data_IF_472236503994
#
_entry.id   IF_472236503994
#
_cell.length_a   1.000
_cell.length_b   1.000
_cell.length_c   1.000
_cell.angle_alpha   90.00
_cell.angle_beta   90.00
_cell.angle_gamma   90.00
#
_symmetry.space_group_name_H-M   'P 1'
#
loop_
_entity.id
_entity.type
_entity.pdbx_description
1 polymer ?
#
# COMPACT_ATOMS: atom_id res chain seq x y z
N UNK A 1 -25.61 -15.26 -9.86
CA UNK A 1 -24.79 -14.29 -9.53
C UNK A 1 -24.61 -13.17 -9.80
N UNK A 2 -23.98 -12.03 -9.57
CA UNK A 2 -24.26 -10.86 -10.04
C UNK A 2 -22.57 -10.96 -9.99
N UNK A 3 -21.48 -10.52 -10.65
CA UNK A 3 -19.85 -10.99 -10.25
C UNK A 3 -19.57 -9.65 -9.52
N UNK A 4 -20.29 -8.61 -9.69
CA UNK A 4 -19.58 -7.10 -9.34
C UNK A 4 -20.54 -7.13 -7.89
N UNK A 5 -20.85 -8.23 -7.24
CA UNK A 5 -20.88 -8.13 -5.92
C UNK A 5 -19.80 -8.99 -5.19
N UNK A 6 -18.73 -9.03 -6.24
CA UNK A 6 -17.60 -9.72 -5.44
C UNK A 6 -16.38 -8.66 -5.41
N UNK A 7 -16.50 -7.66 -6.01
CA UNK A 7 -16.10 -6.90 -5.33
C UNK A 7 -16.47 -5.64 -4.24
N UNK A 8 -17.44 -6.17 -3.48
CA UNK A 8 -17.79 -5.51 -2.75
C UNK A 8 -16.86 -6.16 -1.43
N UNK A 9 -17.06 -4.78 -0.29
CA UNK A 9 -16.12 -4.78 0.63
C UNK A 9 -16.99 -5.00 2.10
N UNK A 10 -18.64 -5.09 1.92
CA UNK A 10 -19.19 -4.65 3.07
C UNK A 10 -19.29 -5.97 4.37
N UNK A 11 -19.15 -5.07 5.51
CA UNK A 11 -18.65 -5.59 6.70
C UNK A 11 -17.21 -5.58 7.27
N UNK A 12 -16.35 -5.16 5.92
CA UNK A 12 -14.88 -5.26 6.30
C UNK A 12 -14.72 -3.91 6.82
N UNK A 13 -13.65 -3.88 8.09
CA UNK A 13 -12.58 -2.95 8.18
C UNK A 13 -11.35 -2.82 7.76
N UNK A 14 -10.76 -1.93 7.49
CA UNK A 14 -9.42 -1.81 6.26
C UNK A 14 -9.06 -0.91 7.49
N UNK A 15 -7.51 -1.20 8.03
CA UNK A 15 -6.06 0.30 8.67
C UNK A 15 -5.70 0.00 6.81
N UNK A 16 -5.68 1.33 6.51
CA UNK A 16 -4.64 1.92 5.93
C UNK A 16 -3.65 2.74 6.21
N UNK A 17 -2.11 2.44 5.82
CA UNK A 17 -1.13 3.11 6.27
C UNK A 17 -1.45 4.01 5.33
N UNK A 18 -0.45 5.76 5.73
CA UNK A 18 0.10 6.19 4.70
C UNK A 18 -1.14 7.15 3.67
N UNK A 19 -2.08 6.84 4.41
CA UNK A 19 -3.62 7.06 3.74
C UNK A 19 -3.97 8.64 3.28
N UNK A 20 -3.14 9.51 3.89
CA UNK A 20 -3.29 11.06 3.89
C UNK A 20 -3.36 11.96 2.47
N UNK A 21 -2.57 10.97 1.79
CA UNK A 21 -2.39 11.63 0.24
C UNK A 21 -2.10 10.32 -0.78
N UNK A 22 -2.25 10.95 -2.18
CA UNK A 22 -1.41 9.52 -2.91
C UNK A 22 -2.10 8.36 -3.17
N UNK A 23 -1.52 7.04 -3.22
CA UNK A 23 -1.91 6.13 -3.35
C UNK A 23 -2.57 5.40 -2.58
N UNK A 24 -2.43 5.81 -0.94
CA UNK A 24 -3.05 5.54 0.25
C UNK A 24 -3.98 5.69 0.24
N UNK A 25 -4.24 7.21 0.03
CA UNK A 25 -6.08 7.88 -0.33
C UNK A 25 -6.57 7.31 -1.06
N UNK A 26 -6.38 7.13 -2.28
CA UNK A 26 -7.27 6.43 -3.43
C UNK A 26 -7.75 5.04 -3.11
N UNK A 27 -6.72 4.48 -2.31
CA UNK A 27 -7.39 3.02 -1.66
C UNK A 27 -8.16 3.12 -0.35
N UNK A 28 -7.99 3.89 0.42
CA UNK A 28 -8.82 4.46 1.10
C UNK A 28 -10.19 4.10 0.83
N UNK A 29 -10.52 5.68 0.00
CA UNK A 29 -11.81 6.06 -0.56
C UNK A 29 -12.13 4.84 -1.47
N UNK A 30 -11.49 4.42 -2.55
CA UNK A 30 -12.15 3.11 -3.15
C UNK A 30 -12.53 2.11 -2.38
N UNK A 31 -11.99 1.51 -1.21
CA UNK A 31 -12.57 0.18 -0.36
C UNK A 31 -13.55 1.00 0.50
N UNK A 32 -14.01 2.09 0.72
CA UNK A 32 -15.00 3.05 1.47
C UNK A 32 -16.34 3.06 0.29
N UNK A 33 -16.04 3.08 -1.05
CA UNK A 33 -16.78 3.31 -2.30
C UNK A 33 -17.20 1.30 -2.33
N UNK A 34 -16.40 0.85 -1.84
CA UNK A 34 -16.71 -0.42 -2.17
C UNK A 34 -17.88 -1.23 -0.92
N UNK A 35 -17.58 -0.43 0.39
CA UNK A 35 -18.30 -0.47 1.20
C UNK A 35 -18.01 -1.13 2.61
N UNK A 36 -16.12 -1.07 2.78
CA UNK A 36 -15.42 -1.14 3.97
C UNK A 36 -15.72 0.37 4.73
N UNK A 37 -15.22 -0.11 6.43
CA UNK A 37 -15.17 0.74 7.00
C UNK A 37 -13.59 0.82 7.15
N UNK A 38 -13.48 1.95 7.27
CA UNK A 38 -11.61 2.25 6.81
C UNK A 38 -11.18 3.40 7.68
N UNK A 39 -9.80 2.87 8.66
CA UNK A 39 -9.15 3.26 9.86
C UNK A 39 -8.26 4.12 8.72
N UNK A 40 -8.16 5.42 8.54
CA UNK A 40 -6.93 6.32 7.66
C UNK A 40 -5.55 5.97 8.65
N UNK A 41 -4.88 6.13 8.47
CA UNK A 41 -3.33 6.75 9.56
C UNK A 41 -2.28 7.17 8.66
N UNK A 42 -1.50 8.15 8.73
CA UNK A 42 -0.24 8.51 8.22
C UNK A 42 -0.12 9.88 9.73
N UNK A 43 0.97 10.42 9.52
CA UNK A 43 1.83 11.13 10.34
C UNK A 43 1.34 12.53 10.78
N UNK A 44 0.30 13.26 9.33
CA UNK A 44 -0.12 14.35 9.57
C UNK A 44 -2.04 14.16 9.99
N UNK A 45 -2.26 14.42 11.10
CA UNK A 45 -3.19 13.85 11.43
C UNK A 45 -4.59 14.82 10.80
N UNK A 46 -4.41 16.38 10.17
CA UNK A 46 -4.84 16.87 9.38
C UNK A 46 -5.38 16.25 7.75
N UNK A 47 -4.31 15.41 6.96
CA UNK A 47 -4.56 14.93 6.07
C UNK A 47 -5.53 13.91 6.27
N UNK A 48 -5.47 12.79 7.04
CA UNK A 48 -6.11 12.00 7.08
C UNK A 48 -7.72 12.27 7.95
N UNK A 49 -7.66 13.34 8.61
CA UNK A 49 -9.03 13.75 9.02
C UNK A 49 -9.60 14.32 7.84
N UNK A 50 -9.29 14.71 6.84
CA UNK A 50 -9.74 15.26 5.59
C UNK A 50 -10.35 13.81 4.49
N UNK A 51 -9.27 12.98 5.15
CA UNK A 51 -9.76 11.88 4.59
C UNK A 51 -10.78 10.66 4.99
N UNK A 52 -11.06 10.84 6.29
CA UNK A 52 -12.02 10.33 6.88
C UNK A 52 -13.51 10.75 6.60
N UNK A 53 -13.45 12.31 6.92
CA UNK A 53 -14.59 13.10 6.61
C UNK A 53 -15.44 12.62 5.05
N UNK A 54 -14.17 12.42 4.08
CA UNK A 54 -14.74 12.07 3.17
C UNK A 54 -15.77 10.44 2.88
N UNK A 55 -14.78 9.87 3.32
CA UNK A 55 -15.56 8.42 3.58
C UNK A 55 -16.68 8.63 4.56
N UNK A 56 -17.06 8.84 5.45
CA UNK A 56 -18.08 9.39 6.16
C UNK A 56 -19.53 10.72 5.27
N UNK A 57 -18.99 10.88 4.32
CA UNK A 57 -19.51 11.58 3.58
C UNK A 57 -20.42 10.41 2.57
N UNK A 58 -19.77 9.02 2.63
CA UNK A 58 -19.88 8.04 1.56
C UNK A 58 -21.03 7.28 2.54
N UNK A 59 -21.19 7.92 3.52
CA UNK A 59 -21.92 6.87 4.69
C UNK A 59 -21.07 5.81 5.69
N UNK A 60 -20.08 5.29 5.38
CA UNK A 60 -19.14 4.91 5.84
C UNK A 60 -18.75 5.07 7.05
N UNK A 61 -18.27 4.18 8.69
CA UNK A 61 -17.70 5.01 9.44
C UNK A 61 -15.99 4.84 8.99
N UNK A 62 -15.67 5.94 9.93
CA UNK A 62 -13.99 6.10 9.37
C UNK A 62 -13.52 6.53 10.65
N UNK A 63 -11.94 6.17 10.75
CA UNK A 63 -11.20 6.84 12.17
C UNK A 63 -9.99 7.57 11.32
N UNK A 64 -9.46 8.27 11.83
CA UNK A 64 -8.19 9.43 11.72
C UNK A 64 -7.58 9.59 12.64
N UNK A 65 -6.23 8.67 12.42
CA UNK A 65 -5.39 7.89 13.54
C UNK A 65 -3.75 8.37 12.78
N UNK A 66 -3.18 9.22 14.01
CA UNK A 66 -1.83 9.32 13.44
C UNK A 66 -1.09 8.60 13.81
N UNK A 67 -0.07 7.82 12.94
CA UNK A 67 1.04 6.81 13.16
C UNK A 67 1.95 7.72 12.54
N UNK A 68 3.58 7.45 12.91
CA UNK A 68 4.01 7.25 12.32
C UNK A 68 4.75 5.18 12.18
N UNK A 69 4.66 4.77 11.37
CA UNK A 69 5.00 3.48 11.41
C UNK A 69 5.97 2.87 11.84
N UNK A 70 7.36 3.42 11.99
CA UNK A 70 8.90 3.70 12.14
C UNK A 70 8.52 3.33 13.73
N UNK A 71 7.82 4.29 14.80
CA UNK A 71 7.41 3.87 16.07
C UNK A 71 6.89 2.85 16.37
N UNK A 72 7.01 1.99 17.59
CA UNK A 72 6.58 0.69 17.59
C UNK A 72 5.03 0.55 18.45
N UNK A 73 5.59 1.42 19.50
CA UNK A 73 3.94 2.45 20.65
C UNK A 73 2.71 2.46 19.65
N UNK A 74 3.39 3.83 18.43
CA UNK A 74 2.43 3.80 17.46
C UNK A 74 1.99 3.24 16.78
N UNK A 75 2.47 2.14 16.20
CA UNK A 75 1.87 0.67 15.78
C UNK A 75 0.65 0.05 16.35
N UNK A 76 1.20 -0.18 17.87
CA UNK A 76 0.58 -1.15 18.67
C UNK A 76 -0.73 -0.35 18.52
N UNK A 77 -0.69 1.03 19.23
CA UNK A 77 -1.67 1.71 19.50
C UNK A 77 -2.79 1.92 18.22
N UNK A 78 -2.51 2.24 16.96
CA UNK A 78 -3.33 2.16 15.86
C UNK A 78 -3.83 0.71 15.54
N UNK A 79 -3.58 -0.15 15.60
CA UNK A 79 -3.87 -1.63 15.67
C UNK A 79 -5.25 -1.52 17.00
N UNK A 80 -4.63 -1.48 18.16
CA UNK A 80 -5.82 -1.28 19.16
C UNK A 80 -7.02 -0.44 19.41
N UNK A 81 -5.85 0.46 19.01
CA UNK A 81 -7.65 1.75 18.61
C UNK A 81 -8.28 1.04 17.51
N UNK A 82 -8.26 1.07 16.30
CA UNK A 82 -8.70 0.41 15.38
C UNK A 82 -9.56 -1.05 15.65
N UNK A 83 -8.95 -2.06 16.48
CA UNK A 83 -9.75 -3.05 16.95
C UNK A 83 -10.99 -2.33 18.13
N UNK A 84 -10.47 -1.85 18.77
CA UNK A 84 -11.24 -1.03 20.14
C UNK A 84 -12.80 -0.49 19.25
N UNK A 85 -12.42 0.64 18.41
CA UNK A 85 -13.38 1.28 18.08
C UNK A 85 -14.25 0.87 16.35
N UNK A 86 -13.83 0.15 15.82
CA UNK A 86 -14.39 -0.70 14.84
C UNK A 86 -14.69 -1.81 15.21
N UNK A 87 -14.59 -2.35 16.04
CA UNK A 87 -14.92 -3.64 16.73
C UNK A 87 -14.29 -4.92 16.01
N UNK A 88 -13.72 -4.74 15.06
CA UNK A 88 -12.83 -5.69 14.12
C UNK A 88 -11.59 -4.60 13.02
N UNK A 89 -10.73 -6.28 12.75
CA UNK A 89 -9.87 -5.45 11.51
C UNK A 89 -9.84 -6.79 10.33
N UNK A 90 -10.45 -6.82 9.63
CA UNK A 90 -10.53 -7.63 8.82
C UNK A 90 -9.53 -7.29 7.67
N UNK A 91 -9.02 -6.17 7.09
CA UNK A 91 -7.60 -5.59 5.95
C UNK A 91 -6.61 -4.74 6.61
N UNK A 92 -5.66 -5.51 6.15
CA UNK A 92 -4.61 -3.64 6.23
C UNK A 92 -3.66 -4.01 4.82
N UNK A 93 -3.44 -2.49 4.73
CA UNK A 93 -3.17 -2.01 3.65
C UNK A 93 -1.37 -1.46 4.09
N UNK A 94 -0.42 -2.14 4.11
CA UNK A 94 0.90 -1.62 4.09
C UNK A 94 1.27 -0.69 3.07
N UNK A 95 0.57 0.37 2.96
CA UNK A 95 1.21 1.18 2.16
C UNK A 95 2.10 2.81 2.62
N UNK A 96 2.52 2.73 3.71
CA UNK A 96 3.75 3.39 4.19
C UNK A 96 4.66 3.08 3.80
N UNK A 97 5.75 4.09 3.34
CA UNK A 97 7.01 3.49 2.54
C UNK A 97 7.43 4.18 1.61
N UNK A 98 8.84 4.47 1.06
CA UNK A 98 9.23 5.00 0.24
C UNK A 98 10.71 5.25 0.38
N UNK A 99 11.20 5.74 -0.81
CA UNK A 99 12.39 6.12 -0.40
C UNK A 99 12.61 6.91 -2.34
N UNK A 100 14.13 7.03 -2.80
CA UNK A 100 15.12 7.79 -3.91
C UNK A 100 16.25 7.37 -3.97
N UNK A 101 16.40 8.12 -5.56
CA UNK A 101 17.89 7.74 -5.91
C UNK A 101 18.46 8.18 -4.82
N UNK A 102 19.62 7.24 -5.11
CA UNK A 102 20.61 7.72 -3.82
C UNK A 102 21.89 6.96 -4.54
N UNK A 103 23.15 7.87 -4.25
CA UNK A 103 24.45 7.48 -4.59
C UNK A 103 25.04 6.18 -3.82
N UNK A 104 25.44 4.46 -4.23
CA UNK A 104 25.73 3.73 -3.38
C UNK A 104 27.13 4.24 -2.62
N UNK A 105 27.76 4.97 -2.90
CA UNK A 105 29.03 5.32 -2.45
C UNK A 105 29.40 6.30 -1.49
N UNK A 106 27.73 6.86 -1.22
CA UNK A 106 28.11 7.99 -0.29
C UNK A 106 27.12 7.64 0.77
N UNK A 107 26.05 6.46 0.26
CA UNK A 107 24.66 6.49 1.53
C UNK A 107 26.05 5.45 2.74
N UNK A 108 25.65 5.65 4.11
CA UNK A 108 26.14 5.16 4.98
C UNK A 108 25.06 3.52 5.34
N UNK A 109 25.86 2.50 5.64
CA UNK A 109 25.04 1.54 5.93
C UNK A 109 23.59 1.51 6.95
N UNK A 110 23.53 2.58 7.65
CA UNK A 110 22.65 2.96 8.52
C UNK A 110 21.52 3.94 7.64
N UNK A 111 21.63 4.49 6.82
CA UNK A 111 21.13 4.98 5.96
C UNK A 111 20.03 3.67 5.10
N UNK A 112 20.83 2.63 4.68
CA UNK A 112 20.26 1.57 3.89
C UNK A 112 19.59 0.97 5.20
N UNK A 113 19.67 0.68 6.31
CA UNK A 113 19.04 -0.07 7.38
C UNK A 113 17.63 0.87 7.08
N UNK A 114 17.45 2.28 7.12
CA UNK A 114 16.72 2.75 7.99
C UNK A 114 15.55 2.82 6.44
N UNK A 115 16.10 2.49 5.09
CA UNK A 115 15.20 2.06 4.25
C UNK A 115 14.44 0.84 3.90
N UNK A 116 14.87 -0.07 4.68
CA UNK A 116 14.85 -1.24 4.66
C UNK A 116 13.71 -1.72 5.99
N UNK A 117 14.43 -0.77 6.92
CA UNK A 117 13.08 -0.69 8.10
C UNK A 117 11.91 -0.32 7.57
N UNK A 118 11.71 0.81 7.15
CA UNK A 118 10.38 1.44 6.42
C UNK A 118 9.77 1.14 5.92
N UNK A 119 10.44 0.14 4.66
CA UNK A 119 9.51 -0.62 3.64
C UNK A 119 9.26 -1.81 4.27
N UNK A 120 10.15 -2.23 4.98
CA UNK A 120 9.77 -4.21 5.05
C UNK A 120 9.25 -4.55 6.61
N UNK A 121 9.98 -3.85 7.87
CA UNK A 121 10.25 -4.11 9.18
C UNK A 121 8.66 -3.57 9.59
N UNK A 122 8.92 -2.18 9.06
CA UNK A 122 7.39 -1.95 9.50
C UNK A 122 5.47 -2.51 9.23
N UNK A 123 6.18 -3.22 7.46
CA UNK A 123 5.31 -3.74 7.41
C UNK A 123 4.37 -5.26 7.93
N UNK A 124 5.84 -5.86 8.21
CA UNK A 124 6.15 -7.20 9.06
C UNK A 124 5.35 -7.11 10.24
N UNK A 125 5.81 -6.39 10.95
CA UNK A 125 5.52 -6.14 12.48
C UNK A 125 3.97 -5.48 12.11
N UNK A 126 3.33 -4.55 11.40
CA UNK A 126 1.80 -4.74 11.60
C UNK A 126 1.25 -5.71 11.33
N UNK A 127 2.11 -6.57 10.71
CA UNK A 127 1.43 -8.14 9.96
C UNK A 127 1.24 -9.00 11.14
N UNK A 128 2.20 -8.90 12.12
CA UNK A 128 2.15 -9.75 13.33
C UNK A 128 1.19 -8.73 14.19
N UNK A 129 0.91 -8.18 14.54
CA UNK A 129 -0.34 -7.02 15.07
C UNK A 129 -1.83 -7.32 14.61
N UNK A 130 -2.06 -7.26 13.41
CA UNK A 130 -3.22 -7.28 12.77
C UNK A 130 -3.77 -8.87 12.49
N UNK A 131 -3.22 -9.66 12.48
CA UNK A 131 -3.16 -11.08 11.82
C UNK A 131 -4.21 -12.17 12.97
N UNK A 132 -3.92 -11.76 13.61
CA UNK A 132 -4.32 -12.57 15.21
C UNK A 132 -6.13 -11.97 15.21
N UNK A 133 -6.23 -10.52 15.06
CA UNK A 133 -7.29 -10.35 15.23
C UNK A 133 -8.18 -10.00 13.40
N UNK A 134 -7.35 -10.54 12.59
CA UNK A 134 -8.52 -11.11 11.41
C UNK A 134 -8.65 -12.38 11.67
N UNK A 135 -7.90 -13.52 12.11
CA UNK A 135 -8.31 -14.53 12.38
C UNK A 135 -9.73 -14.88 13.38
N UNK A 136 -9.66 -13.93 14.48
CA UNK A 136 -10.84 -13.49 14.98
C UNK A 136 -12.39 -13.77 14.25
N UNK A 137 -11.66 -12.51 13.63
CA UNK A 137 -12.88 -11.89 12.51
C UNK A 137 -13.04 -13.04 11.89
N UNK A 138 -12.91 -14.49 11.56
CA UNK A 138 -12.89 -15.12 10.38
C UNK A 138 -12.35 -15.18 9.52
N UNK A 139 -10.85 -14.52 9.62
CA UNK A 139 -10.22 -14.46 8.13
C UNK A 139 -9.87 -13.08 7.89
N UNK A 140 -9.10 -12.75 6.76
CA UNK A 140 -8.31 -11.49 6.35
C UNK A 140 -7.74 -11.49 5.39
N UNK A 141 -7.23 -10.08 4.82
CA UNK A 141 -6.67 -9.96 3.83
C UNK A 141 -5.17 -8.61 3.92
N UNK A 142 -4.14 -8.94 3.49
CA UNK A 142 -3.08 -8.28 3.91
C UNK A 142 -2.77 -7.98 1.99
N UNK A 143 -2.69 -6.16 2.01
CA UNK A 143 -2.43 -5.76 0.82
C UNK A 143 -1.10 -5.39 1.29
N UNK A 144 0.15 -5.25 0.41
CA UNK A 144 1.02 -4.67 0.37
C UNK A 144 1.65 -3.66 -0.80
N UNK A 145 2.00 -2.57 -0.62
CA UNK A 145 2.20 -1.60 -1.75
C UNK A 145 3.96 -1.86 -1.96
N UNK A 146 4.25 -2.57 -2.85
CA UNK A 146 5.37 -2.75 -3.62
C UNK A 146 5.97 -1.73 -4.51
N UNK A 147 7.05 -2.05 -5.46
CA UNK A 147 7.18 -1.23 -6.52
C UNK A 147 7.93 -1.73 -7.70
N UNK A 148 7.79 -1.62 -8.91
CA UNK A 148 8.65 -2.02 -10.29
C UNK A 148 9.73 -2.08 -9.88
N UNK A 149 10.28 -1.38 -8.76
CA UNK A 149 11.43 -1.03 -8.45
C UNK A 149 11.96 -2.53 -7.83
N UNK A 150 11.53 -3.19 -7.30
CA UNK A 150 11.68 -4.82 -6.95
C UNK A 150 11.97 -5.07 -8.02
N UNK A 151 11.69 -5.02 -9.43
CA UNK A 151 11.96 -6.35 -9.99
C UNK A 151 13.06 -5.34 -11.36
N UNK A 152 12.85 -4.38 -11.48
CA UNK A 152 13.87 -3.26 -12.17
C UNK A 152 15.12 -3.02 -11.84
N UNK A 153 16.23 -3.34 -12.69
CA UNK A 153 17.39 -2.71 -12.39
C UNK A 153 17.48 -1.22 -12.60
N UNK A 154 17.66 -0.47 -11.76
CA UNK A 154 17.94 1.43 -11.83
C UNK A 154 18.47 1.79 -11.16
N UNK A 155 19.53 2.46 -12.29
CA UNK A 155 20.64 3.48 -10.87
C UNK A 155 19.96 4.29 -10.12
N UNK A 156 21.20 4.12 -8.93
CA UNK A 156 20.78 4.71 -8.06
C UNK A 156 19.41 4.83 -6.74
N UNK A 157 19.33 2.95 -7.35
CA UNK A 157 17.56 2.52 -6.64
C UNK A 157 18.35 1.21 -5.60
N UNK A 158 19.80 1.16 -5.42
CA UNK A 158 19.95 0.51 -4.81
C UNK A 158 18.94 -0.20 -3.10
N UNK A 159 19.07 0.72 -2.47
CA UNK A 159 18.53 0.46 -0.81
C UNK A 159 17.02 0.29 -1.36
N UNK A 160 16.02 1.24 -2.17
CA UNK A 160 14.85 1.13 -2.27
C UNK A 160 14.34 -0.07 -3.15
N UNK A 161 14.48 -0.27 -4.05
CA UNK A 161 15.02 -1.49 -4.95
C UNK A 161 15.08 -2.57 -4.51
N UNK A 162 16.07 -2.82 -3.18
CA UNK A 162 16.14 -3.76 -2.79
C UNK A 162 15.09 -3.87 -0.98
N UNK A 163 15.00 -2.88 -0.74
CA UNK A 163 13.68 -2.97 -0.22
C UNK A 163 11.92 -3.47 -0.57
N UNK A 164 11.86 -2.86 -1.82
CA UNK A 164 10.59 -3.27 -2.43
C UNK A 164 10.67 -4.40 -3.14
N UNK A 165 11.87 -5.51 -3.22
CA UNK A 165 12.02 -6.89 -3.87
C UNK A 165 12.18 -7.50 -2.23
N UNK A 166 12.64 -7.35 -1.26
CA UNK A 166 12.20 -7.75 0.08
C UNK A 166 10.95 -7.96 0.49
N UNK A 167 10.44 -7.02 0.67
CA UNK A 167 8.93 -6.70 0.56
C UNK A 167 7.77 -7.86 -0.28
N UNK A 168 8.59 -7.79 -1.50
CA UNK A 168 7.68 -9.06 -2.69
C UNK A 168 8.15 -10.11 -1.89
N UNK A 169 9.12 -10.38 -1.41
CA UNK A 169 9.50 -11.50 -1.32
C UNK A 169 8.54 -12.20 0.04
N UNK A 170 8.47 -11.40 0.86
CA UNK A 170 8.18 -11.42 2.17
C UNK A 170 6.68 -11.83 2.06
N UNK A 171 6.23 -10.76 1.16
CA UNK A 171 4.57 -11.38 0.43
C UNK A 171 4.29 -12.63 0.41
N UNK A 172 5.21 -13.37 -0.23
CA UNK A 172 5.09 -14.61 -0.76
C UNK A 172 5.16 -15.55 0.51
N UNK A 173 5.94 -15.77 1.16
CA UNK A 173 6.48 -15.97 2.97
C UNK A 173 5.13 -16.08 3.30
N UNK A 174 4.64 -15.09 3.98
CA UNK A 174 3.75 -14.67 5.00
C UNK A 174 2.50 -15.65 4.29
N UNK A 175 1.67 -15.14 2.86
CA UNK A 175 1.23 -15.57 2.43
C UNK A 175 1.29 -17.24 2.34
N UNK A 176 2.23 -17.81 2.83
CA UNK A 176 2.17 -19.56 3.65
C UNK A 176 1.53 -19.53 4.64
N UNK A 177 2.44 -18.65 5.32
CA UNK A 177 2.45 -18.89 6.83
C UNK A 177 0.90 -18.55 7.16
N UNK A 178 0.35 -17.27 6.55
CA UNK A 178 -0.95 -17.20 7.07
C UNK A 178 -1.96 -17.74 6.78
N UNK A 179 -1.70 -18.50 5.60
CA UNK A 179 -3.07 -19.46 5.15
C UNK A 179 -3.77 -20.17 6.05
N UNK A 180 -5.09 -20.98 6.04
CA UNK A 180 -5.67 -20.95 4.66
C UNK A 180 -6.38 -19.36 5.54
N UNK A 181 -6.34 -19.09 6.60
CA UNK A 181 -7.24 -17.90 7.10
C UNK A 181 -6.91 -16.15 6.65
N UNK A 182 -5.64 -16.30 6.37
CA UNK A 182 -5.36 -14.43 5.83
C UNK A 182 -4.75 -14.55 4.41
N UNK A 183 -5.34 -14.07 3.22
CA UNK A 183 -5.12 -13.72 2.40
C UNK A 183 -3.48 -12.56 2.26
N UNK A 184 -2.04 -12.96 1.59
CA UNK A 184 -1.32 -11.81 1.62
C UNK A 184 -1.23 -11.62 0.03
N UNK A 185 -1.42 -10.38 -0.49
CA UNK A 185 -0.55 -10.11 -1.76
C UNK A 185 -0.07 -8.40 -1.68
N UNK A 186 0.65 -8.25 -3.05
CA UNK A 186 1.11 -6.82 -3.32
C UNK A 186 0.73 -6.50 -4.53
N UNK A 187 0.51 -5.44 -4.92
CA UNK A 187 0.42 -4.14 -5.61
C UNK A 187 2.00 -4.13 -5.74
N UNK A 188 2.49 -3.97 -7.16
CA UNK A 188 4.02 -3.16 -7.17
C UNK A 188 3.45 -2.01 -8.50
N UNK A 189 3.46 -0.84 -7.87
CA UNK A 189 3.26 0.26 -8.98
C UNK A 189 4.46 0.58 -9.49
N UNK A 190 3.64 1.12 -11.06
CA UNK A 190 5.13 1.65 -11.44
C UNK A 190 5.38 3.41 -11.78
N UNK A 191 5.91 3.89 -12.43
CA UNK A 191 5.38 5.81 -12.01
C UNK A 191 4.08 6.35 -12.05
N UNK A 192 3.27 6.89 -10.94
CA UNK A 192 2.04 6.96 -10.33
C UNK A 192 2.61 8.63 -9.79
N UNK A 193 1.46 9.30 -10.86
CA UNK A 193 1.24 10.80 -10.26
C UNK A 193 0.42 10.97 -9.36
N UNK A 194 1.31 10.77 -7.85
CA UNK A 194 1.05 11.42 -6.94
C UNK A 194 1.44 12.80 -6.83
N UNK A 195 0.83 13.52 -6.00
CA UNK A 195 0.74 14.92 -5.33
C UNK A 195 2.29 15.03 -4.93
N UNK A 196 3.11 13.85 -4.54
CA UNK A 196 4.07 14.35 -4.17
C UNK A 196 5.31 14.36 -5.00
N UNK A 197 4.96 13.36 -6.34
CA UNK A 197 5.81 13.56 -7.34
C UNK A 197 5.50 14.33 -8.44
N UNK A 198 4.41 14.67 -8.46
CA UNK A 198 4.14 15.67 -9.08
C UNK A 198 5.27 17.23 -8.57
N UNK A 199 4.83 17.58 -7.65
CA UNK A 199 5.25 18.74 -6.90
C UNK A 199 6.89 18.41 -7.52
N UNK A 200 7.60 17.59 -7.64
CA UNK A 200 9.21 17.97 -7.91
C UNK A 200 9.28 17.37 -9.34
N UNK A 201 8.36 16.98 -10.03
CA UNK A 201 9.21 16.24 -11.33
C UNK A 201 8.88 17.12 -12.53
N UNK A 202 10.02 17.37 -12.87
CA UNK A 202 10.24 18.51 -14.03
C UNK A 202 9.64 18.15 -15.51
N UNK A 203 9.06 18.68 -16.08
CA UNK A 203 7.72 18.34 -16.92
C UNK A 203 8.79 18.10 -18.26
N UNK A 204 9.97 18.00 -18.40
CA UNK A 204 10.90 17.16 -19.62
C UNK A 204 10.68 16.16 -18.81
N UNK A 205 10.76 15.42 -17.67
CA UNK A 205 11.41 14.36 -17.24
C UNK A 205 9.61 13.47 -17.68
N UNK A 206 8.85 14.20 -17.64
CA UNK A 206 7.49 13.47 -17.43
C UNK A 206 7.21 12.97 -18.67
N UNK A 207 7.65 14.23 -19.87
CA UNK A 207 7.34 13.57 -20.82
C UNK A 207 7.84 12.52 -21.54
N UNK A 208 9.72 12.64 -21.23
CA UNK A 208 10.42 11.07 -21.49
C UNK A 208 9.87 9.87 -21.10
N UNK A 209 9.15 9.85 -19.68
CA UNK A 209 8.53 8.71 -18.82
C UNK A 209 7.47 8.17 -19.50
N UNK A 210 6.09 9.02 -19.65
CA UNK A 210 5.41 8.95 -20.66
C UNK A 210 5.45 7.99 -21.73
N UNK A 211 6.23 8.36 -22.61
CA UNK A 211 7.19 8.46 -24.02
C UNK A 211 7.68 6.87 -23.84
N UNK A 212 7.91 6.57 -23.10
CA UNK A 212 9.14 5.31 -22.72
C UNK A 212 7.70 4.20 -21.94
N UNK A 213 6.81 4.67 -21.41
CA UNK A 213 5.81 3.87 -21.06
C UNK A 213 4.91 3.03 -21.96
N UNK A 214 4.52 1.86 -22.32
CA UNK A 214 3.63 1.55 -23.78
C UNK A 214 2.33 2.10 -23.83
N UNK A 215 1.52 2.01 -22.63
CA UNK A 215 0.49 3.07 -22.46
C UNK A 215 -0.09 4.58 -22.34
N UNK A 216 1.60 5.03 -22.97
CA UNK A 216 2.23 6.25 -23.05
C UNK A 216 1.42 7.23 -22.40
N UNK A 217 1.02 7.02 -21.13
CA UNK A 217 0.88 7.75 -19.59
C UNK A 217 1.70 7.15 -18.64
N UNK A 218 1.67 8.17 -17.94
CA UNK A 218 2.19 7.31 -15.77
C UNK A 218 0.90 7.05 -15.36
N UNK A 219 0.80 5.87 -14.16
CA UNK A 219 -0.01 6.27 -13.81
C UNK A 219 -1.13 7.26 -12.79
N UNK A 220 -2.25 6.42 -12.51
CA UNK A 220 -2.62 7.75 -11.12
C UNK A 220 -2.99 6.63 -9.84
N UNK A 221 -3.32 7.40 -8.96
CA UNK A 221 -3.32 6.16 -7.24
C UNK A 221 -4.73 5.93 -7.85
N UNK A 222 -5.64 6.17 -8.74
CA UNK A 222 -6.47 5.54 -8.74
C UNK A 222 -7.01 4.17 -9.98
N UNK A 223 -5.84 3.80 -10.81
CA UNK A 223 -4.81 2.74 -11.37
C UNK A 223 -4.44 1.73 -10.45
N UNK A 224 -4.27 1.70 -9.19
CA UNK A 224 -3.33 1.20 -8.71
C UNK A 224 -4.24 1.15 -7.37
N UNK A 225 -5.67 2.01 -6.67
CA UNK A 225 -6.98 1.77 -5.89
C UNK A 225 -7.57 0.19 -6.94
N UNK A 226 -7.94 0.24 -7.64
CA UNK A 226 -8.97 -0.17 -8.65
C UNK A 226 -7.88 -2.35 -8.52
N UNK A 227 -6.68 -2.22 -8.94
CA UNK A 227 -5.89 -3.13 -7.82
C UNK A 227 -6.09 -3.74 -6.87
N UNK A 228 -5.82 -3.30 -6.22
CA UNK A 228 -5.49 -2.69 -4.78
C UNK A 228 -7.27 -3.79 -4.32
N UNK A 229 -8.34 -2.86 -4.74
CA UNK A 229 -9.58 -3.23 -4.47
C UNK A 229 -9.64 -4.98 -5.27
N UNK A 230 -9.60 -4.73 -5.88
CA UNK A 230 -9.54 -6.46 -6.63
C UNK A 230 -8.94 -7.36 -5.89
N UNK A 231 -7.71 -7.27 -5.51
CA UNK A 231 -7.03 -8.10 -4.21
C UNK A 231 -7.18 -7.98 -3.00
N UNK A 232 -8.20 -6.93 -2.65
CA UNK A 232 -9.17 -7.26 -0.89
C UNK A 232 -9.87 -7.52 -0.78
N UNK A 233 -10.95 -8.21 -2.15
CA UNK A 233 -12.02 -8.12 -2.14
C UNK A 233 -12.20 -9.82 -2.42
N UNK A 234 -13.65 -10.48 -2.41
CA UNK A 234 -13.80 -11.76 -2.52
C UNK A 234 -13.66 -12.04 -4.12
N UNK A 235 -13.65 -11.26 -5.27
CA UNK A 235 -12.85 -11.39 -6.71
C UNK A 235 -12.01 -12.14 -6.55
N UNK A 236 -11.06 -11.62 -5.54
CA UNK A 236 -9.38 -12.53 -5.53
C UNK A 236 -9.88 -13.64 -4.45
N UNK A 237 -10.44 -14.14 -3.86
CA UNK A 237 -10.95 -15.37 -2.97
C UNK A 237 -9.37 -16.19 -3.03
N UNK A 238 -9.18 -16.87 -4.46
CA UNK A 238 -8.08 -17.79 -4.54
C UNK A 238 -6.82 -17.49 -4.95
N UNK A 239 -6.49 -15.94 -4.62
CA UNK A 239 -5.03 -14.89 -4.99
C UNK A 239 -4.29 -14.84 -3.89
N UNK A 240 -3.54 -15.77 -3.42
CA UNK A 240 -2.50 -15.32 -2.28
C UNK A 240 -0.83 -15.30 -2.82
N UNK A 241 -0.30 -15.13 -2.26
CA UNK A 241 1.56 -14.97 -2.69
C UNK A 241 1.90 -14.11 -3.75
N UNK A 242 0.38 -13.20 -4.69
CA UNK A 242 1.18 -12.25 -5.89
C UNK A 242 1.19 -11.28 -5.78
N UNK A 243 2.23 -10.48 -6.65
CA UNK A 243 2.79 -9.22 -6.99
C UNK A 243 1.88 -9.19 -8.00
N UNK A 244 0.93 -7.97 -8.22
CA UNK A 244 0.55 -7.32 -9.26
C UNK A 244 1.31 -6.38 -9.64
N UNK A 245 2.12 -6.33 -10.63
CA UNK A 245 2.13 -5.07 -11.67
C UNK A 245 1.39 -4.16 -12.17
N UNK A 246 1.46 -2.82 -11.57
CA UNK A 246 0.31 -1.81 -12.19
C UNK A 246 1.24 -0.49 -13.15
N UNK A 247 1.80 -1.09 -13.97
CA UNK A 247 3.31 -0.14 -14.22
C UNK A 247 2.60 0.46 -15.96
N UNK A 248 1.50 -0.06 -16.70
CA UNK A 248 1.74 0.49 -17.98
C UNK A 248 1.83 -0.38 -19.02
N UNK A 249 2.81 -1.71 -18.79
CA UNK A 249 3.04 -2.37 -19.31
C UNK A 249 4.94 -2.43 -19.65
N UNK A 250 5.51 -1.61 -18.39
CA UNK A 250 6.79 -1.23 -18.69
C UNK A 250 7.70 -3.12 -18.67
N UNK A 251 8.84 -3.08 -19.61
CA UNK A 251 9.64 -3.95 -19.11
C UNK A 251 10.67 -3.75 -18.47
N UNK A 252 10.97 -2.20 -18.59
CA UNK A 252 12.40 -1.79 -17.89
C UNK A 252 12.39 -0.72 -17.08
N UNK A 253 12.72 -0.12 -16.57
CA UNK A 253 13.09 1.16 -15.98
C UNK A 253 12.40 2.61 -17.11
N UNK A 254 11.34 2.92 -16.82
CA UNK A 254 10.95 4.47 -17.56
C UNK A 254 11.36 5.58 -17.21
N UNK A 255 12.56 5.57 -16.19
CA UNK A 255 13.21 6.84 -15.73
C UNK A 255 14.16 7.17 -16.64
N UNK A 256 14.32 8.37 -17.01
CA UNK A 256 15.32 8.58 -18.04
C UNK A 256 16.92 8.19 -17.41
N UNK A 257 18.26 8.45 -18.12
CA UNK A 257 19.64 8.05 -17.74
C UNK A 257 19.59 9.25 -16.87
#
# INVERSE_FOLDING_TARGET
MNILQHFQLEGSVAIVTGSGRGIGRAIALAYAEAGADVVCSARSLADVQAVAEQIRAMGRRALAITCDVLDPEQRQALVRQSHEQMGRVTHLVNNAGGGGPNDPLSMSPGEFEQILNFNVSTAYALCQLCVPLMREAGGGNILNISSVAARYSQRHFSAYGTAKAALSHLTRLLAQDFAPHVRVNAVAPGPTLTEALNGVMPAAMRQAMEANTPLKRLGTPQDIAAAALYLASPASAWVTGKIIDVDGGADATVWPA
#
